data_IF_305338831910
#
_entry.id   IF_305338831910
#
_cell.length_a   1.000
_cell.length_b   1.000
_cell.length_c   1.000
_cell.angle_alpha   90.00
_cell.angle_beta   90.00
_cell.angle_gamma   90.00
#
_symmetry.space_group_name_H-M   'P 1'
#
loop_
_entity.id
_entity.type
_entity.pdbx_description
1 polymer ?
#
# COMPACT_ATOMS: atom_id res chain seq x y z
N UNK A 1 -6.04 -12.65 32.14
CA UNK A 1 -5.72 -12.45 30.32
C UNK A 1 -6.47 -11.78 29.95
N UNK A 2 -5.33 -10.77 29.16
CA UNK A 2 -6.02 -9.94 28.57
C UNK A 2 -6.26 -10.44 26.38
N UNK A 3 -7.62 -10.36 26.33
CA UNK A 3 -7.77 -10.33 24.97
C UNK A 3 -6.61 -9.89 24.06
N UNK A 4 -5.87 -10.60 23.91
CA UNK A 4 -4.60 -9.80 22.97
C UNK A 4 -5.63 -9.63 21.49
N UNK A 5 -5.57 -8.55 21.40
CA UNK A 5 -6.80 -7.68 20.27
C UNK A 5 -6.11 -7.82 19.04
N UNK A 6 -6.20 -8.64 18.54
CA UNK A 6 -6.18 -9.10 17.20
C UNK A 6 -5.72 -7.64 16.21
N UNK A 7 -5.12 -7.73 15.66
CA UNK A 7 -4.56 -6.50 14.36
C UNK A 7 -4.78 -6.67 13.52
N UNK A 8 -5.36 -5.51 12.63
CA UNK A 8 -5.23 -5.23 10.86
C UNK A 8 -4.19 -3.89 10.72
N UNK A 9 -3.16 -4.45 9.55
CA UNK A 9 -2.66 -3.83 9.13
C UNK A 9 -2.64 -2.94 8.33
N UNK A 10 -2.89 -1.75 7.86
CA UNK A 10 -2.81 -1.47 6.57
C UNK A 10 -1.08 -0.70 6.00
N UNK A 11 -1.49 -1.30 4.75
CA UNK A 11 0.16 -0.95 3.97
C UNK A 11 0.13 0.11 2.88
N UNK A 12 0.47 0.96 3.03
CA UNK A 12 0.55 2.28 2.67
C UNK A 12 2.19 2.53 2.02
N UNK A 13 2.01 2.83 0.57
CA UNK A 13 3.50 2.63 -0.58
C UNK A 13 2.87 4.02 -0.56
N UNK A 14 2.15 4.27 -2.43
CA UNK A 14 2.09 4.99 -3.15
C UNK A 14 0.36 5.86 -2.42
N UNK A 15 -0.41 5.61 -1.53
CA UNK A 15 -1.68 6.00 -1.38
C UNK A 15 -1.37 7.01 -0.08
N UNK A 16 -0.74 7.50 0.34
CA UNK A 16 -0.48 8.12 1.38
C UNK A 16 -1.77 9.30 1.59
N UNK A 17 -2.75 9.18 2.00
CA UNK A 17 -4.09 9.49 2.54
C UNK A 17 -4.73 9.16 3.23
N UNK A 18 -5.93 9.31 3.97
CA UNK A 18 -6.81 9.13 4.98
C UNK A 18 -7.92 8.85 4.47
N UNK A 19 -8.64 10.05 3.17
CA UNK A 19 -9.23 10.51 2.90
C UNK A 19 -9.65 9.68 1.34
N UNK A 20 -11.11 8.81 1.26
CA UNK A 20 -11.64 8.14 -0.15
C UNK A 20 -10.02 6.99 -0.28
N UNK A 21 -9.92 6.31 1.14
CA UNK A 21 -9.04 5.38 0.85
C UNK A 21 -9.43 4.41 1.26
N UNK A 22 -10.08 3.00 0.31
CA UNK A 22 -10.71 1.57 0.49
C UNK A 22 -10.09 0.54 1.69
N UNK A 23 -8.41 0.26 1.76
CA UNK A 23 -8.27 -0.08 1.95
C UNK A 23 -7.88 0.46 3.92
N UNK A 24 -8.37 1.68 4.45
CA UNK A 24 -8.59 2.19 5.69
C UNK A 24 -9.62 2.05 6.16
N UNK A 25 -10.64 2.02 5.23
CA UNK A 25 -11.96 2.13 5.58
C UNK A 25 -12.56 0.55 5.83
N UNK A 26 -11.78 -0.59 4.85
CA UNK A 26 -12.27 -1.95 5.27
C UNK A 26 -11.83 -2.44 6.61
N UNK A 27 -10.78 -1.93 6.81
CA UNK A 27 -9.52 -1.94 8.02
C UNK A 27 -10.30 -1.57 9.09
N UNK A 28 -10.74 -0.58 8.98
CA UNK A 28 -11.57 0.20 10.13
C UNK A 28 -12.81 -0.53 9.99
N UNK A 29 -13.57 -0.95 9.19
CA UNK A 29 -15.11 -1.94 9.54
C UNK A 29 -14.61 -3.07 10.18
N UNK A 30 -13.53 -3.79 10.02
CA UNK A 30 -13.45 -4.87 10.31
C UNK A 30 -13.37 -5.38 11.63
N UNK A 31 -13.42 -4.05 12.43
CA UNK A 31 -13.62 -4.07 14.26
C UNK A 31 -12.00 -4.65 15.02
N UNK A 32 -10.96 -5.09 14.50
CA UNK A 32 -9.94 -4.94 14.96
C UNK A 32 -9.10 -3.87 14.78
N UNK A 33 -8.24 -4.04 16.20
CA UNK A 33 -7.23 -2.75 16.23
C UNK A 33 -6.56 -2.93 15.07
N UNK A 34 -6.45 -1.38 14.31
CA UNK A 34 -5.78 -0.71 12.90
C UNK A 34 -4.30 -0.30 13.50
N UNK A 35 -3.31 -0.31 12.60
CA UNK A 35 -2.44 0.46 12.50
C UNK A 35 -2.02 0.37 11.26
N UNK A 36 -1.12 1.56 11.08
CA UNK A 36 -0.37 1.49 9.61
C UNK A 36 1.20 1.44 9.82
N UNK A 37 1.30 1.49 8.63
CA UNK A 37 3.23 1.09 7.98
C UNK A 37 3.18 1.57 7.10
N UNK A 38 4.58 2.32 7.00
CA UNK A 38 5.37 2.69 5.91
C UNK A 38 6.65 2.36 5.91
N UNK A 39 7.23 1.94 4.75
CA UNK A 39 8.41 2.43 4.67
C UNK A 39 8.95 2.91 3.89
N UNK A 40 10.67 3.82 4.36
CA UNK A 40 11.62 4.33 3.06
C UNK A 40 12.13 3.69 2.30
N UNK A 41 11.38 2.62 1.20
CA UNK A 41 12.41 1.06 1.12
C UNK A 41 13.34 2.10 0.54
N UNK A 42 15.46 1.45 0.96
CA UNK A 42 16.56 1.80 0.59
C UNK A 42 16.55 1.62 -1.02
N UNK A 43 16.03 0.35 -1.22
CA UNK A 43 15.94 0.13 -2.60
C UNK A 43 15.78 1.46 -3.52
N UNK A 44 14.98 2.42 -3.33
CA UNK A 44 14.28 3.16 -4.18
C UNK A 44 15.32 4.54 -4.30
N UNK A 45 16.56 4.15 -3.35
CA UNK A 45 17.59 5.60 -2.73
C UNK A 45 19.17 5.64 -3.63
N UNK A 46 18.98 4.48 -3.88
CA UNK A 46 20.33 3.64 -4.77
C UNK A 46 20.19 4.18 -6.15
N UNK A 47 21.54 4.54 -6.50
CA UNK A 47 21.80 4.55 -7.94
C UNK A 47 21.36 3.18 -8.70
N UNK A 48 20.65 3.20 -9.97
CA UNK A 48 20.05 2.36 -11.13
C UNK A 48 21.63 2.35 -11.82
N UNK A 49 21.36 1.11 -12.61
CA UNK A 49 22.24 0.31 -13.59
C UNK A 49 22.43 1.87 -14.67
N UNK A 50 22.11 2.47 -14.94
CA UNK A 50 21.78 3.93 -15.77
C UNK A 50 22.42 4.74 -15.26
N UNK A 51 23.06 4.80 -13.92
CA UNK A 51 23.41 6.10 -13.24
C UNK A 51 22.73 7.14 -12.85
N UNK A 52 21.36 6.99 -12.54
CA UNK A 52 20.67 7.73 -11.68
C UNK A 52 19.55 7.14 -10.30
N UNK A 53 19.20 7.73 -10.01
CA UNK A 53 18.42 7.64 -8.64
C UNK A 53 16.66 6.94 -9.43
N UNK A 54 15.97 6.06 -8.66
CA UNK A 54 14.46 6.28 -8.75
C UNK A 54 13.79 7.10 -7.83
N UNK A 55 14.02 7.89 -6.60
CA UNK A 55 13.93 8.36 -6.09
C UNK A 55 15.49 9.45 -5.57
N UNK A 56 15.01 10.96 -6.02
CA UNK A 56 15.89 12.01 -5.64
C UNK A 56 15.59 12.74 -4.99
N UNK A 57 16.23 13.88 -4.70
CA UNK A 57 16.27 14.76 -3.31
C UNK A 57 14.75 15.42 -2.96
N UNK A 58 13.91 15.59 -4.09
CA UNK A 58 12.88 16.63 -4.88
C UNK A 58 12.05 14.98 -4.22
N UNK A 59 11.36 14.35 -5.00
CA UNK A 59 10.51 12.93 -4.70
C UNK A 59 10.60 12.73 -3.27
N UNK A 60 11.82 12.23 -2.86
CA UNK A 60 12.40 12.43 -1.16
C UNK A 60 11.79 13.10 -0.63
N UNK A 61 12.13 14.85 -0.63
CA UNK A 61 11.30 15.39 0.18
C UNK A 61 9.92 15.47 0.56
N UNK A 62 9.41 15.49 -0.97
CA UNK A 62 7.72 15.28 -0.96
C UNK A 62 7.48 13.82 0.12
N UNK A 63 7.81 13.16 -0.35
CA UNK A 63 7.88 11.66 0.30
C UNK A 63 7.52 11.80 1.86
N UNK A 64 8.87 12.33 2.76
CA UNK A 64 8.68 12.72 4.02
C UNK A 64 7.40 13.95 4.34
N UNK A 65 7.17 14.48 3.54
CA UNK A 65 6.29 15.73 3.81
C UNK A 65 4.84 15.21 3.96
N UNK A 66 4.50 14.23 2.65
CA UNK A 66 3.82 13.66 2.86
C UNK A 66 3.31 12.49 4.17
N UNK A 67 4.41 11.82 4.29
CA UNK A 67 4.31 10.44 5.81
C UNK A 67 4.01 11.19 6.36
N UNK A 68 4.39 12.87 6.61
CA UNK A 68 4.76 13.37 8.14
C UNK A 68 2.82 13.91 7.92
N UNK A 69 2.19 14.37 6.87
CA UNK A 69 0.79 14.81 6.89
C UNK A 69 0.16 13.55 7.18
N UNK A 70 0.15 12.32 6.61
CA UNK A 70 -0.69 11.07 6.85
C UNK A 70 -0.12 10.46 8.13
N UNK A 71 0.96 10.82 8.70
CA UNK A 71 1.18 10.39 10.75
C UNK A 71 -0.13 11.59 11.13
N UNK A 72 -0.14 12.55 11.13
CA UNK A 72 -0.81 13.45 11.46
C UNK A 72 -2.58 13.24 11.39
N UNK A 73 -2.80 12.84 10.35
CA UNK A 73 -4.27 12.79 9.96
C UNK A 73 -4.46 11.40 10.57
N UNK A 74 -3.41 10.17 10.16
CA UNK A 74 -4.06 9.01 11.09
C UNK A 74 -4.09 9.14 12.55
N UNK A 75 -3.11 10.16 13.42
CA UNK A 75 -3.07 10.31 15.25
C UNK A 75 -4.57 10.60 15.24
N UNK A 76 -4.93 11.53 14.44
CA UNK A 76 -6.55 12.35 14.54
C UNK A 76 -7.46 11.11 14.73
N UNK A 77 -7.39 9.60 14.07
CA UNK A 77 -8.09 8.75 14.11
C UNK A 77 -7.88 7.97 14.86
N UNK A 78 -7.03 8.19 16.12
CA UNK A 78 -6.60 6.86 16.77
C UNK A 78 -5.77 5.87 16.25
N UNK A 79 -5.02 5.75 15.13
CA UNK A 79 -4.21 5.17 14.35
C UNK A 79 -2.35 5.17 14.44
N UNK A 80 -2.01 4.32 15.02
CA UNK A 80 -0.57 4.76 14.93
C UNK A 80 -0.03 4.41 13.65
N UNK A 81 0.66 5.44 13.13
CA UNK A 81 1.50 4.84 11.76
C UNK A 81 3.37 4.70 12.48
N UNK A 82 3.35 3.08 11.87
CA UNK A 82 5.16 2.62 11.88
C UNK A 82 5.40 3.10 10.38
N UNK A 83 6.79 4.08 10.76
CA UNK A 83 7.46 4.09 9.82
C UNK A 83 9.03 3.34 9.70
N UNK A 84 9.21 3.16 8.61
CA UNK A 84 10.53 2.77 8.85
C UNK A 84 11.62 2.71 8.03
N UNK A 85 12.71 2.02 7.43
CA UNK A 85 13.62 2.53 6.33
C UNK A 85 14.42 0.92 6.28
N UNK A 86 13.73 0.18 6.78
CA UNK A 86 13.90 -1.49 6.08
C UNK A 86 13.67 -1.59 4.92
N UNK A 87 13.70 -2.66 3.78
CA UNK A 87 13.23 -3.27 2.62
C UNK A 87 11.50 -3.91 3.24
N UNK A 88 10.36 -4.22 2.69
CA UNK A 88 9.43 -4.44 3.18
C UNK A 88 9.25 -5.67 3.83
N UNK A 89 9.61 -6.40 2.59
CA UNK A 89 10.25 -8.11 3.33
C UNK A 89 10.65 -8.42 4.18
N UNK A 90 11.22 -7.34 5.14
CA UNK A 90 11.80 -7.64 6.51
C UNK A 90 11.11 -6.69 7.54
N UNK A 91 10.91 -5.62 7.23
CA UNK A 91 10.00 -4.74 8.27
C UNK A 91 8.45 -5.26 8.68
N UNK A 92 7.79 -5.71 7.23
CA UNK A 92 6.38 -5.67 8.05
C UNK A 92 6.24 -7.18 8.88
N UNK A 93 7.31 -8.47 8.42
CA UNK A 93 7.02 -9.21 8.76
C UNK A 93 7.85 -9.57 10.91
N UNK A 94 8.33 -8.20 10.90
CA UNK A 94 8.95 -7.98 12.44
C UNK A 94 7.46 -7.59 13.15
N UNK A 95 6.77 -6.77 12.34
CA UNK A 95 5.74 -6.06 12.95
C UNK A 95 4.30 -7.17 12.92
N UNK A 96 4.10 -7.65 11.75
CA UNK A 96 3.01 -8.71 11.74
C UNK A 96 3.28 -9.79 13.41
N UNK A 97 4.38 -10.36 13.63
CA UNK A 97 4.64 -11.26 14.93
C UNK A 97 4.16 -9.99 15.83
N UNK A 98 5.34 -8.97 16.34
CA UNK A 98 5.08 -8.12 17.03
C UNK A 98 3.44 -7.48 17.61
N UNK A 99 2.73 -7.20 16.77
CA UNK A 99 1.23 -6.92 16.76
C UNK A 99 0.31 -7.82 16.44
N UNK A 100 0.54 -9.03 16.56
CA UNK A 100 -0.33 -10.01 16.01
C UNK A 100 -1.39 -10.04 14.82
N UNK A 101 -0.88 -9.44 14.32
CA UNK A 101 -1.52 -8.98 12.46
C UNK A 101 -2.15 -10.40 11.98
N UNK A 102 -3.43 -10.46 11.86
CA UNK A 102 -4.50 -10.86 10.93
C UNK A 102 -4.69 -10.91 9.50
N UNK A 103 -5.20 -9.36 9.32
CA UNK A 103 -5.22 -8.73 8.18
C UNK A 103 -4.34 -7.70 7.64
N UNK A 104 -4.12 -7.69 6.59
CA UNK A 104 -3.10 -7.30 6.16
C UNK A 104 -4.26 -6.07 4.96
N UNK A 105 -4.19 -5.38 4.60
CA UNK A 105 -4.91 -4.09 3.76
C UNK A 105 -3.79 -3.26 2.68
N UNK A 106 -3.87 -3.34 1.70
CA UNK A 106 -3.12 -2.83 0.52
C UNK A 106 -3.75 -2.13 -0.68
N UNK A 107 -2.94 -1.28 -1.30
CA UNK A 107 -3.61 -1.23 -2.58
C UNK A 107 -2.99 -1.84 -3.35
N UNK A 108 -3.77 -2.50 -4.66
CA UNK A 108 -2.92 -3.61 -5.71
C UNK A 108 -2.36 -2.54 -6.96
N UNK A 109 -1.24 -3.10 -6.46
CA UNK A 109 0.09 -2.63 -7.57
C UNK A 109 -0.12 -3.36 -9.08
N UNK A 110 0.70 -2.74 -9.69
CA UNK A 110 0.92 -3.20 -11.02
C UNK A 110 2.12 -3.61 -11.58
N UNK A 111 3.29 -2.77 -10.95
CA UNK A 111 4.25 -3.30 -11.43
C UNK A 111 5.15 -4.33 -11.06
N UNK A 112 6.17 -4.88 -11.64
CA UNK A 112 7.08 -5.97 -11.21
C UNK A 112 7.83 -5.88 -10.08
N UNK A 113 7.93 -4.72 -9.52
CA UNK A 113 8.61 -4.61 -8.55
C UNK A 113 8.07 -5.07 -7.00
N UNK A 114 6.50 -4.55 -7.18
CA UNK A 114 5.66 -4.12 -5.84
C UNK A 114 5.46 -5.74 -5.81
N UNK A 115 5.17 -6.58 -7.07
CA UNK A 115 4.42 -7.92 -7.17
C UNK A 115 5.53 -8.63 -6.81
N UNK A 116 6.72 -8.66 -6.64
CA UNK A 116 7.82 -9.62 -5.78
C UNK A 116 8.36 -8.78 -4.44
N UNK A 117 7.99 -7.93 -4.16
CA UNK A 117 7.69 -7.79 -2.74
C UNK A 117 6.80 -8.25 -1.85
N UNK A 118 5.27 -8.07 -2.66
CA UNK A 118 4.25 -8.94 -2.24
C UNK A 118 4.86 -10.36 -1.81
N UNK A 119 4.88 -10.89 -2.68
CA UNK A 119 5.62 -12.43 -3.19
C UNK A 119 6.45 -12.57 -1.92
N UNK A 120 7.65 -12.15 -1.71
CA UNK A 120 8.75 -12.36 -1.30
C UNK A 120 8.21 -12.06 0.48
N UNK A 121 7.41 -11.34 1.07
CA UNK A 121 6.49 -11.38 2.18
C UNK A 121 5.60 -12.33 2.41
N UNK A 122 4.40 -13.06 1.08
CA UNK A 122 3.57 -13.76 1.13
C UNK A 122 4.10 -15.24 1.75
N UNK A 123 5.49 -15.35 1.00
CA UNK A 123 6.38 -16.53 1.37
C UNK A 123 7.07 -17.31 2.47
N UNK A 124 6.99 -16.13 3.46
CA UNK A 124 7.37 -15.94 4.92
C UNK A 124 6.76 -15.57 6.28
N UNK A 125 5.35 -15.38 5.62
CA UNK A 125 4.35 -15.44 6.78
C UNK A 125 2.96 -16.39 6.82
N UNK A 126 2.57 -16.68 7.84
CA UNK A 126 1.58 -17.90 8.18
C UNK A 126 0.89 -17.51 7.24
N UNK A 127 -0.04 -19.02 6.43
CA UNK A 127 -1.00 -18.42 5.91
C UNK A 127 -2.52 -18.06 5.87
N UNK A 128 -2.53 -17.90 7.64
CA UNK A 128 -3.55 -17.31 8.33
C UNK A 128 -4.42 -16.14 8.21
N UNK A 129 -2.53 -15.36 7.49
CA UNK A 129 -2.77 -14.05 7.56
C UNK A 129 -3.65 -13.21 6.30
N UNK A 130 -4.97 -13.19 6.49
CA UNK A 130 -5.63 -12.33 5.12
C UNK A 130 -4.85 -11.36 4.51
N UNK A 131 -4.81 -11.41 3.50
CA UNK A 131 -4.17 -10.20 2.64
C UNK A 131 -6.10 -9.67 1.95
N UNK A 132 -5.92 -8.24 2.03
CA UNK A 132 -7.25 -7.28 1.56
C UNK A 132 -6.67 -6.55 0.06
N UNK A 133 -6.58 -6.73 -1.02
CA UNK A 133 -5.70 -5.90 -1.99
C UNK A 133 -7.26 -5.22 -2.54
N UNK A 134 -6.93 -3.73 -2.79
CA UNK A 134 -7.94 -3.05 -3.11
C UNK A 134 -7.46 -2.31 -4.26
N UNK A 135 -8.21 -2.02 -5.78
CA UNK A 135 -7.97 -0.90 -6.83
C UNK A 135 -8.41 -0.07 -6.68
N UNK A 136 -7.52 1.52 -6.48
CA UNK A 136 -7.92 2.64 -6.08
C UNK A 136 -6.70 4.29 -6.56
N UNK A 137 -6.24 3.17 -7.78
CA UNK A 137 -5.16 4.08 -8.72
C UNK A 137 -6.06 4.99 -9.69
N UNK A 138 -6.84 4.26 -10.62
CA UNK A 138 -7.53 4.65 -11.77
C UNK A 138 -8.88 5.17 -11.34
N UNK A 139 -9.06 6.11 -12.49
CA UNK A 139 -10.29 6.68 -12.58
C UNK A 139 -11.57 5.56 -13.06
N UNK A 140 -11.41 4.81 -13.25
CA UNK A 140 -12.54 3.42 -14.11
C UNK A 140 -11.33 2.24 -12.79
N UNK A 141 -12.04 1.48 -12.30
CA UNK A 141 -12.28 0.07 -11.75
C UNK A 141 -11.63 -0.52 -12.92
N UNK A 142 -10.71 -1.48 -12.91
CA UNK A 142 -10.74 -2.48 -14.03
C UNK A 142 -11.56 -4.11 -14.56
N UNK A 143 -12.60 -3.75 -13.55
CA UNK A 143 -13.68 -4.83 -13.49
C UNK A 143 -14.77 -3.87 -14.46
N UNK A 144 -14.68 -2.47 -14.57
CA UNK A 144 -15.76 -1.79 -14.91
C UNK A 144 -15.36 -1.16 -16.29
N UNK A 145 -14.67 -1.58 -17.02
CA UNK A 145 -14.23 -1.51 -18.21
C UNK A 145 -14.84 -2.21 -19.24
N UNK A 146 -15.48 -1.58 -20.36
CA UNK A 146 -16.66 -2.24 -21.14
C UNK A 146 -15.51 -2.93 -22.18
N UNK A 147 -14.19 -3.22 -21.97
CA UNK A 147 -13.15 -3.43 -23.27
C UNK A 147 -12.48 -4.92 -22.23
N UNK A 148 -11.91 -5.56 -23.34
CA UNK A 148 -11.01 -6.73 -22.92
C UNK A 148 -9.68 -6.33 -22.77
N UNK A 149 -8.69 -6.51 -22.49
CA UNK A 149 -7.78 -5.87 -22.37
C UNK A 149 -6.65 -5.71 -23.77
N UNK A 150 -7.33 -7.16 -24.36
CA UNK A 150 -6.80 -6.78 -25.59
C UNK A 150 -7.51 -5.97 -26.56
N UNK A 151 -8.21 -5.51 -26.48
CA UNK A 151 -9.58 -4.13 -27.19
C UNK A 151 -9.58 -3.04 -26.38
N UNK A 152 -8.46 -2.69 -25.78
CA UNK A 152 -8.40 -0.95 -25.69
C UNK A 152 -8.19 -0.45 -26.50
N UNK A 153 -8.85 1.09 -26.70
CA UNK A 153 -8.45 1.64 -27.72
C UNK A 153 -7.29 2.31 -27.88
N UNK A 154 -6.15 2.32 -28.58
CA UNK A 154 -4.70 3.16 -28.83
C UNK A 154 -5.62 4.64 -28.68
N UNK A 155 -6.48 4.92 -29.10
CA UNK A 155 -7.05 6.49 -28.34
C UNK A 155 -7.68 7.04 -27.48
N UNK A 156 -6.89 7.56 -27.00
CA UNK A 156 -7.87 7.98 -25.84
C UNK A 156 -9.37 8.99 -26.18
N UNK A 157 -9.47 9.89 -27.26
CA UNK A 157 -10.88 9.78 -27.26
C UNK A 157 -12.00 8.77 -27.60
N UNK A 158 -11.59 7.75 -27.83
CA UNK A 158 -12.14 6.88 -28.20
C UNK A 158 -12.88 5.97 -27.12
N UNK A 159 -11.43 5.56 -26.14
CA UNK A 159 -11.54 5.06 -25.00
C UNK A 159 -12.53 5.68 -23.77
N UNK A 160 -12.10 6.88 -24.24
CA UNK A 160 -13.16 7.95 -23.48
C UNK A 160 -15.24 7.92 -23.97
N UNK A 161 -15.09 8.07 -24.31
CA UNK A 161 -16.54 8.15 -25.27
C UNK A 161 -17.26 6.91 -25.26
N UNK A 162 -16.35 5.50 -24.82
CA UNK A 162 -17.44 4.73 -24.85
C UNK A 162 -16.96 4.16 -23.11
N UNK A 163 -16.37 4.76 -22.33
CA UNK A 163 -16.64 4.51 -20.92
C UNK A 163 -17.34 5.27 -20.48
N UNK A 164 -17.61 6.25 -20.54
CA UNK A 164 -18.81 7.74 -20.52
C UNK A 164 -20.07 6.89 -20.77
#
# INVERSE_FOLDING_TARGET
>A
MSKDSLTALVWFRQDLRTEDHIGLKKALDSGLKVIAYYTFNPRHYQNLSWGFKKTDRFRAHFLVQSVRELKESLKSMNISLIIDSKPPEIGIIEYLKKYQVRQIYLQHEWTEEEKKEEQAIAKKIDTSIKWYRHYDQFLFHPNDLVFSRDQIPEIFGIFRKKCE
#
